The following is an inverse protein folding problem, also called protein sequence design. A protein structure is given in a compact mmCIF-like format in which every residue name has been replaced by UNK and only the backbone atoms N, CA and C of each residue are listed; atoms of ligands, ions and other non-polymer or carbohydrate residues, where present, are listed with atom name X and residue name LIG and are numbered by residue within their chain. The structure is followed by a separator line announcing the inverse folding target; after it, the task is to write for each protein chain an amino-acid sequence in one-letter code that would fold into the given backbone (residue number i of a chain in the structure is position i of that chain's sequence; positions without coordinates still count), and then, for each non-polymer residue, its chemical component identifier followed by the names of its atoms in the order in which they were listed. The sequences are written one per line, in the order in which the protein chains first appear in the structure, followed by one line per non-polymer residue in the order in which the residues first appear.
data_IF_831086931904
#
_entry.id   IF_831086931904
#
_cell.length_a   1.000
_cell.length_b   1.000
_cell.length_c   1.000
_cell.angle_alpha   90.00
_cell.angle_beta   90.00
_cell.angle_gamma   90.00
#
_symmetry.space_group_name_H-M   'P 1'
#
loop_
_entity.id
_entity.type
_entity.pdbx_description
1 polymer ?
#
# COMPACT_ATOMS: atom_id res chain seq x y z
N UNK A 1 19.41 -26.83 -14.36
CA UNK A 1 20.68 -26.94 -14.28
C UNK A 1 21.44 -26.80 -12.84
N UNK A 2 22.11 -28.64 -12.29
CA UNK A 2 22.77 -28.03 -10.86
C UNK A 2 23.30 -26.38 -10.40
N UNK A 3 23.47 -26.01 -10.70
CA UNK A 3 24.13 -24.44 -10.85
C UNK A 3 23.11 -23.41 -10.30
N UNK A 4 22.38 -23.73 -11.50
CA UNK A 4 20.85 -22.95 -10.97
C UNK A 4 20.33 -22.99 -9.18
N UNK A 5 19.81 -24.29 -9.48
CA UNK A 5 19.38 -24.76 -7.88
C UNK A 5 20.23 -24.50 -6.79
N UNK A 6 21.26 -24.90 -7.08
CA UNK A 6 21.86 -23.90 -6.27
C UNK A 6 22.10 -22.88 -5.57
N UNK A 7 22.20 -21.49 -6.75
CA UNK A 7 22.23 -20.54 -6.57
C UNK A 7 20.83 -20.06 -6.06
N UNK A 8 19.63 -20.47 -6.39
CA UNK A 8 18.41 -19.97 -5.89
C UNK A 8 18.65 -20.57 -4.80
N UNK A 9 18.85 -21.81 -4.11
CA UNK A 9 18.78 -22.05 -2.60
C UNK A 9 19.57 -21.10 -1.96
N UNK A 10 20.77 -20.60 -2.17
CA UNK A 10 21.59 -19.57 -1.65
C UNK A 10 20.25 -18.27 -1.53
N UNK A 11 20.38 -18.07 -2.44
CA UNK A 11 19.37 -16.79 -2.29
C UNK A 11 18.32 -16.43 -1.50
N UNK A 12 17.21 -18.04 -1.42
CA UNK A 12 16.27 -17.75 -0.53
C UNK A 12 16.73 -18.26 1.01
N UNK A 13 17.74 -18.60 1.36
CA UNK A 13 18.31 -18.49 2.65
C UNK A 13 18.78 -16.86 3.20
N UNK A 14 19.09 -16.23 2.71
CA UNK A 14 19.73 -14.87 2.96
C UNK A 14 18.20 -14.06 3.19
N UNK A 15 17.21 -14.52 3.43
CA UNK A 15 15.92 -14.18 3.90
C UNK A 15 15.40 -14.80 4.93
N UNK A 16 15.37 -16.31 4.70
CA UNK A 16 14.65 -17.19 5.37
C UNK A 16 15.99 -17.32 6.52
N UNK A 17 17.04 -16.99 7.23
CA UNK A 17 18.07 -16.75 7.90
C UNK A 17 17.61 -15.42 8.78
N UNK A 18 17.06 -14.72 8.29
CA UNK A 18 16.52 -13.53 9.24
C UNK A 18 15.09 -13.98 10.03
N UNK A 19 15.38 -13.21 11.30
CA UNK A 19 14.27 -13.04 12.47
C UNK A 19 12.85 -12.20 11.99
N UNK A 20 13.50 -11.27 11.03
CA UNK A 20 12.58 -10.39 10.66
C UNK A 20 12.97 -9.67 9.18
N UNK A 21 12.29 -9.46 8.37
CA UNK A 21 11.82 -8.63 7.02
C UNK A 21 11.35 -7.15 7.00
N UNK A 22 12.58 -6.13 6.67
CA UNK A 22 11.55 -5.45 6.10
C UNK A 22 10.91 -4.96 5.15
N UNK A 23 9.69 -4.68 5.25
CA UNK A 23 8.71 -4.45 4.04
C UNK A 23 8.67 -2.88 3.30
N UNK A 24 8.60 -2.46 2.00
CA UNK A 24 8.80 -1.66 1.35
C UNK A 24 7.31 -1.00 2.42
N UNK A 25 7.99 0.61 2.70
CA UNK A 25 7.27 1.61 3.33
C UNK A 25 5.95 2.33 2.40
N UNK A 26 5.69 1.80 1.30
CA UNK A 26 4.87 2.65 0.16
C UNK A 26 3.65 1.71 0.31
N UNK A 27 2.89 2.14 1.67
CA UNK A 27 1.70 1.30 1.73
C UNK A 27 0.66 2.45 1.73
N UNK A 28 -0.82 2.29 1.28
CA UNK A 28 -2.02 3.13 1.48
C UNK A 28 -1.93 3.07 3.05
N UNK A 29 -3.03 4.55 3.01
CA UNK A 29 -3.12 5.38 4.71
C UNK A 29 -4.44 5.67 4.03
N UNK A 30 -5.47 5.79 5.01
CA UNK A 30 -6.78 6.64 4.90
C UNK A 30 -6.67 7.84 5.98
N UNK A 31 -7.08 8.99 5.80
CA UNK A 31 -7.75 9.72 6.71
C UNK A 31 -9.32 9.90 7.20
N UNK A 32 -9.34 9.11 8.81
CA UNK A 32 -10.35 8.81 9.11
C UNK A 32 -11.24 9.79 9.26
N UNK A 33 -11.04 11.51 9.32
CA UNK A 33 -11.85 12.26 9.57
C UNK A 33 -11.93 12.74 8.50
N UNK A 34 -11.87 12.57 6.87
CA UNK A 34 -11.81 12.46 5.80
C UNK A 34 -13.52 11.39 5.14
N UNK A 35 -12.95 10.20 5.20
CA UNK A 35 -13.30 8.49 4.83
C UNK A 35 -14.43 8.98 5.63
N UNK A 36 -15.57 8.52 4.51
CA UNK A 36 -17.02 8.32 4.58
C UNK A 36 -17.55 6.92 4.39
N UNK A 37 -16.20 6.10 4.06
CA UNK A 37 -16.63 4.52 4.14
C UNK A 37 -17.77 4.32 2.97
N UNK A 38 -17.38 4.32 2.16
CA UNK A 38 -18.20 4.37 0.36
C UNK A 38 -17.50 3.07 -0.06
N UNK A 39 -16.62 2.27 0.65
CA UNK A 39 -16.23 1.10 0.17
C UNK A 39 -15.60 0.62 -0.94
N UNK A 40 -15.84 1.78 -2.31
CA UNK A 40 -14.84 1.79 -3.21
C UNK A 40 -13.44 1.28 -3.24
N UNK A 41 -12.12 1.72 -2.22
CA UNK A 41 -11.66 1.44 -1.89
C UNK A 41 -10.79 -0.20 -1.73
N UNK A 42 -11.68 -0.84 -0.96
CA UNK A 42 -12.01 -2.19 -0.75
C UNK A 42 -12.64 -2.94 -1.96
N UNK A 43 -13.31 -2.71 -2.62
CA UNK A 43 -13.57 -3.39 -3.84
C UNK A 43 -12.28 -3.39 -4.88
N UNK A 44 -12.03 -2.42 -5.02
CA UNK A 44 -10.77 -1.95 -6.05
C UNK A 44 -9.44 -3.16 -5.30
N UNK A 45 -9.34 -3.29 -4.41
CA UNK A 45 -7.79 -3.83 -3.81
C UNK A 45 -7.83 -5.18 -4.33
N UNK A 46 -7.18 -5.62 -4.83
CA UNK A 46 -6.87 -6.96 -5.35
C UNK A 46 -6.54 -7.82 -4.54
N UNK A 47 -6.00 -7.42 -3.36
CA UNK A 47 -5.01 -8.24 -2.23
C UNK A 47 -5.41 -8.65 -1.24
N UNK A 48 -6.74 -7.85 -1.20
CA UNK A 48 -7.75 -7.70 0.43
C UNK A 48 -7.16 -6.73 1.33
N UNK A 49 -6.08 -6.25 1.15
CA UNK A 49 -5.60 -5.15 2.35
C UNK A 49 -6.23 -4.56 2.58
N UNK A 50 -7.19 -3.79 2.30
CA UNK A 50 -8.59 -2.75 2.40
C UNK A 50 -10.04 -3.26 3.14
N UNK A 51 -10.54 -3.28 4.67
CA UNK A 51 -11.45 -3.20 5.13
C UNK A 51 -12.54 -2.12 5.34
N UNK A 52 -13.57 -1.65 5.39
CA UNK A 52 -14.48 -1.13 5.52
C UNK A 52 -14.93 -1.58 7.37
N UNK A 53 -15.09 -0.70 8.48
CA UNK A 53 -15.22 -0.81 9.16
C UNK A 53 -16.76 -0.05 9.24
N UNK A 54 -17.89 -0.87 9.23
CA UNK A 54 -19.53 -0.32 9.19
C UNK A 54 -19.63 0.22 10.76
N UNK A 55 -19.09 0.26 11.66
CA UNK A 55 -19.37 1.29 12.68
C UNK A 55 -18.80 2.43 12.84
N UNK A 56 -17.61 2.58 12.40
CA UNK A 56 -17.53 3.78 12.43
C UNK A 56 -17.08 4.79 11.04
N UNK A 57 -17.70 4.04 10.28
CA UNK A 57 -17.84 3.92 8.63
C UNK A 57 -16.33 4.42 8.02
N UNK A 58 -15.47 3.93 8.44
CA UNK A 58 -13.95 4.06 7.79
C UNK A 58 -13.49 3.18 7.09
N UNK A 59 -12.71 3.28 6.25
CA UNK A 59 -11.69 2.36 5.34
C UNK A 59 -10.57 1.84 6.42
N UNK A 60 -10.21 0.94 6.68
CA UNK A 60 -8.98 0.59 7.39
C UNK A 60 -7.75 0.13 6.62
N UNK A 61 -6.56 -0.46 6.47
CA UNK A 61 -5.58 -0.58 5.70
C UNK A 61 -4.68 -1.77 6.12
N UNK A 62 -4.81 -3.13 5.60
CA UNK A 62 -3.80 -3.35 6.49
C UNK A 62 -2.47 -3.68 5.85
N UNK A 63 -1.21 -2.97 6.49
CA UNK A 63 0.22 -2.78 5.95
C UNK A 63 0.54 -3.57 5.61
N UNK A 64 0.63 -5.21 6.11
CA UNK A 64 1.20 -6.22 5.63
C UNK A 64 0.64 -6.91 4.66
N UNK A 65 -0.31 -6.65 4.16
CA UNK A 65 -1.24 -7.41 2.70
C UNK A 65 -0.94 -6.09 1.70
N UNK A 66 -0.77 -4.69 2.12
CA UNK A 66 -0.89 -3.92 1.06
C UNK A 66 0.34 -4.20 0.39
N UNK A 67 0.40 -4.04 -1.34
CA UNK A 67 1.68 -4.16 -2.44
C UNK A 67 1.71 -2.39 -2.81
N UNK A 68 1.04 -1.70 -2.28
CA UNK A 68 1.58 -0.40 -2.66
C UNK A 68 1.44 -0.09 -4.02
N UNK A 69 0.57 -0.39 -4.49
CA UNK A 69 -0.11 -0.13 -6.28
C UNK A 69 -0.94 1.20 -6.67
N UNK A 70 -1.38 1.90 -5.19
CA UNK A 70 -1.95 3.16 -5.60
C UNK A 70 -3.42 2.81 -5.91
N UNK A 71 -3.98 2.12 -6.12
CA UNK A 71 -4.90 2.07 -6.42
C UNK A 71 -5.90 2.81 -6.38
N UNK A 72 -6.41 2.31 -4.83
CA UNK A 72 -7.44 2.74 -4.04
C UNK A 72 -7.13 4.74 -3.79
N UNK A 73 -6.04 4.97 -3.09
CA UNK A 73 -5.81 6.51 -3.19
C UNK A 73 -5.88 6.68 -4.55
N UNK A 74 -5.56 6.55 -5.60
CA UNK A 74 -6.47 7.39 -7.22
C UNK A 74 -7.95 7.25 -7.18
N UNK A 75 -8.57 6.18 -7.18
CA UNK A 75 -10.22 6.01 -7.15
C UNK A 75 -10.55 6.40 -6.00
N UNK A 76 -9.98 6.96 -4.76
CA UNK A 76 -10.62 7.85 -3.21
C UNK A 76 -11.78 9.22 -4.22
N UNK A 77 -12.75 9.70 -3.96
CA UNK A 77 -13.68 10.42 -4.40
C UNK A 77 -13.58 11.78 -3.44
N UNK A 78 -13.26 11.00 -1.89
CA UNK A 78 -12.72 12.21 -1.25
C UNK A 78 -11.67 12.54 -0.75
N UNK A 79 -10.61 11.68 -1.63
CA UNK A 79 -9.26 11.86 -1.43
C UNK A 79 -9.04 11.80 -0.07
N UNK A 80 -9.68 10.74 0.57
CA UNK A 80 -8.94 10.21 2.13
C UNK A 80 -8.04 9.43 2.29
N UNK A 81 -7.66 8.61 1.21
CA UNK A 81 -6.96 7.60 0.94
C UNK A 81 -5.45 8.20 0.17
N UNK A 82 -4.59 7.99 0.51
CA UNK A 82 -3.04 8.57 0.44
C UNK A 82 -1.99 7.45 0.77
N UNK A 83 -1.16 7.17 -0.59
CA UNK A 83 0.11 6.42 -0.55
C UNK A 83 1.10 7.23 0.06
N UNK A 84 1.80 6.52 0.87
CA UNK A 84 2.75 7.06 1.94
C UNK A 84 3.98 7.32 0.73
N UNK A 85 4.26 8.22 1.07
CA UNK A 85 5.79 8.67 0.33
C UNK A 85 5.34 9.31 -1.10
N UNK A 86 3.69 9.08 -1.32
CA UNK A 86 3.54 9.78 -2.39
C UNK A 86 2.21 10.87 -2.89
N UNK A 87 1.85 11.36 -1.53
CA UNK A 87 1.00 11.92 -1.19
C UNK A 87 0.70 13.36 -2.41
N UNK A 88 -0.38 13.52 -2.17
CA UNK A 88 -0.91 14.61 -3.35
C UNK A 88 0.01 15.96 -2.98
N UNK A 89 0.14 16.62 -1.99
CA UNK A 89 0.98 17.53 -1.97
C UNK A 89 2.54 17.32 -2.28
N UNK A 90 2.66 16.18 -2.23
CA UNK A 90 4.09 15.83 -2.58
C UNK A 90 4.03 15.79 -4.57
N UNK A 91 3.14 15.28 -4.65
CA UNK A 91 2.97 15.03 -6.44
C UNK A 91 2.96 16.52 -6.64
N UNK A 92 2.08 17.18 -6.40
CA UNK A 92 1.67 18.97 -6.27
C UNK A 92 3.02 19.72 -6.60
N UNK A 93 3.68 19.44 -5.30
CA UNK A 93 5.24 20.08 -5.28
C UNK A 93 6.18 19.66 -6.20
N UNK A 94 6.19 18.50 -6.76
CA UNK A 94 7.17 17.88 -7.87
C UNK A 94 6.44 18.76 -9.43
N UNK A 95 5.43 18.80 -9.46
CA UNK A 95 5.06 19.23 -10.48
C UNK A 95 5.16 20.95 -10.95
N UNK A 96 4.77 21.30 -9.76
CA UNK A 96 4.81 23.10 -9.47
C UNK A 96 6.73 23.45 -9.38
N UNK A 97 7.41 22.64 -9.67
CA UNK A 97 8.89 22.59 -9.45
C UNK A 97 9.36 22.61 -11.39
N UNK A 98 8.48 22.05 -12.16
CA UNK A 98 9.01 21.97 -13.19
C UNK A 98 7.81 23.41 -14.64
N UNK A 99 6.93 24.17 -13.64
CA UNK A 99 6.55 24.99 -14.27
C UNK A 99 6.85 26.06 -13.93
#
# INVERSE_FOLDING_TARGET
SIAQAKAAASRATTILAKDTIMAEGIVASVNESICSGCGICEALCPYGAITVDEKEKVAKVNEALCKGCGTCCAACPSGAAQQRGFTTDQLSSMLAAIS
#
